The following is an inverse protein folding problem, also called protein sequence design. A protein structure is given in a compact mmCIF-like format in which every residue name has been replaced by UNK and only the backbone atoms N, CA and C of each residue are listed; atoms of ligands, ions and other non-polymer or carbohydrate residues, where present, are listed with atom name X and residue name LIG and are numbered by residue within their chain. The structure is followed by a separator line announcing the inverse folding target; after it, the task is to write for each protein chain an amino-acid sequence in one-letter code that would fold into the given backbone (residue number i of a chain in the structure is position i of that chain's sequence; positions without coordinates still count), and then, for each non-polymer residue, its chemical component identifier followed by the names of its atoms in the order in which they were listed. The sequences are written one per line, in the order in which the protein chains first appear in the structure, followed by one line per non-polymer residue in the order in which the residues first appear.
data_IF_340779656280
#
_entry.id   IF_340779656280
#
_cell.length_a   1.000
_cell.length_b   1.000
_cell.length_c   1.000
_cell.angle_alpha   90.00
_cell.angle_beta   90.00
_cell.angle_gamma   90.00
#
_symmetry.space_group_name_H-M   'P 1'
#
loop_
_entity.id
_entity.type
_entity.pdbx_description
1 polymer ?
#
# COMPACT_ATOMS: atom_id res chain seq x y z
N UNK A 1 -1.28 23.76 -59.18
CA UNK A 1 -0.90 24.71 -58.40
C UNK A 1 -1.02 23.86 -57.01
N UNK A 2 0.25 23.02 -56.51
CA UNK A 2 -0.07 22.09 -55.49
C UNK A 2 -0.87 22.13 -54.08
N UNK A 3 -1.58 21.84 -53.40
CA UNK A 3 -1.98 22.03 -52.27
C UNK A 3 -1.16 21.30 -51.37
N UNK A 4 -0.15 22.06 -50.59
CA UNK A 4 0.13 21.12 -49.09
C UNK A 4 -0.81 21.32 -48.21
N UNK A 5 -1.25 19.95 -48.45
CA UNK A 5 -1.82 19.99 -46.65
C UNK A 5 -1.04 19.44 -45.80
N UNK A 6 -0.13 20.70 -45.24
CA UNK A 6 0.43 20.09 -43.99
C UNK A 6 -0.77 20.44 -42.77
N UNK A 7 -1.36 19.22 -42.30
CA UNK A 7 -1.91 19.36 -41.43
C UNK A 7 -0.90 18.95 -40.02
N UNK A 8 -0.76 19.87 -39.61
CA UNK A 8 0.50 20.63 -38.06
C UNK A 8 -0.50 19.80 -37.45
N UNK A 9 -0.48 19.16 -36.36
CA UNK A 9 -1.34 19.01 -35.30
C UNK A 9 -1.31 20.17 -34.74
N UNK A 10 -2.62 20.95 -34.36
CA UNK A 10 -2.85 22.30 -33.48
C UNK A 10 -3.11 21.79 -31.79
N UNK A 11 -2.11 21.81 -30.84
CA UNK A 11 -2.37 21.68 -29.88
C UNK A 11 -3.94 22.57 -29.61
N UNK A 12 -4.35 23.39 -29.91
CA UNK A 12 -5.43 23.98 -29.72
C UNK A 12 -7.09 23.48 -30.54
N UNK A 13 -6.15 22.43 -31.17
CA UNK A 13 -7.46 21.11 -31.69
C UNK A 13 -7.69 20.26 -30.54
N UNK A 14 -7.48 19.95 -29.55
CA UNK A 14 -7.32 19.04 -28.28
C UNK A 14 -8.48 18.97 -27.73
N UNK A 15 -9.40 18.41 -27.56
CA UNK A 15 -10.67 17.84 -26.85
C UNK A 15 -10.17 17.83 -25.63
N UNK A 16 -9.84 19.05 -24.23
CA UNK A 16 -9.64 19.17 -22.93
C UNK A 16 -10.65 18.38 -22.04
N UNK A 17 -11.63 18.17 -22.29
CA UNK A 17 -12.19 16.87 -21.68
C UNK A 17 -11.78 15.38 -22.03
N UNK A 18 -11.71 15.34 -23.02
CA UNK A 18 -11.81 13.59 -23.64
C UNK A 18 -10.27 13.29 -23.39
N UNK A 19 -9.69 14.03 -23.66
CA UNK A 19 -8.23 14.02 -23.02
C UNK A 19 -7.57 13.99 -21.97
N UNK A 20 -8.46 14.67 -21.01
CA UNK A 20 -8.42 14.46 -19.46
C UNK A 20 -9.18 13.14 -19.32
N UNK A 21 -10.46 12.71 -19.67
CA UNK A 21 -10.89 11.62 -19.34
C UNK A 21 -10.02 10.29 -19.56
N UNK A 22 -9.33 10.45 -20.60
CA UNK A 22 -8.46 9.29 -21.73
C UNK A 22 -6.93 9.29 -20.46
N UNK A 23 -6.41 10.19 -19.93
CA UNK A 23 -5.48 10.29 -19.13
C UNK A 23 -5.83 9.75 -17.66
N UNK A 24 -6.99 9.61 -17.33
CA UNK A 24 -7.50 9.65 -16.00
C UNK A 24 -7.79 7.65 -16.01
N UNK A 25 -8.11 7.44 -17.12
CA UNK A 25 -7.87 5.81 -17.53
C UNK A 25 -6.92 5.18 -16.78
N UNK A 26 -5.97 5.44 -16.85
CA UNK A 26 -4.43 5.02 -16.43
C UNK A 26 -4.76 4.66 -14.92
N UNK A 27 -4.35 3.47 -14.15
CA UNK A 27 -4.81 3.21 -12.85
C UNK A 27 -3.94 3.79 -11.83
N UNK A 28 -2.72 4.34 -12.02
CA UNK A 28 -1.63 4.96 -11.80
C UNK A 28 -1.92 6.33 -11.70
N UNK A 29 -2.40 7.18 -12.04
CA UNK A 29 -3.54 8.47 -12.10
C UNK A 29 -4.24 8.40 -10.96
N UNK A 30 -3.96 9.42 -10.07
CA UNK A 30 -4.56 9.98 -9.07
C UNK A 30 -5.53 10.88 -9.66
N UNK A 31 -5.34 12.00 -10.12
CA UNK A 31 -5.52 13.48 -10.65
C UNK A 31 -5.30 13.58 -12.10
N UNK A 32 -6.42 14.26 -12.76
CA UNK A 32 -5.59 15.14 -14.01
C UNK A 32 -6.36 16.64 -14.03
N UNK A 33 -5.08 17.09 -14.41
CA UNK A 33 -5.46 18.53 -14.55
C UNK A 33 -5.21 18.99 -15.63
N UNK A 34 -5.93 19.30 -17.17
CA UNK A 34 -5.65 19.95 -18.17
C UNK A 34 -6.79 21.53 -18.82
N UNK A 35 -5.59 22.29 -19.06
CA UNK A 35 -6.00 23.49 -19.04
C UNK A 35 -5.42 24.27 -20.40
N UNK A 36 -6.06 25.31 -20.84
CA UNK A 36 -5.08 25.84 -21.83
C UNK A 36 -4.29 27.59 -21.29
N UNK A 37 -3.19 27.48 -21.46
CA UNK A 37 -2.68 28.52 -21.47
C UNK A 37 -2.56 29.07 -22.51
N UNK A 38 -2.91 30.57 -22.74
CA UNK A 38 -2.44 31.45 -24.06
C UNK A 38 -0.90 32.20 -23.98
N UNK A 39 -1.02 32.50 -25.16
CA UNK A 39 -1.46 32.10 -26.50
C UNK A 39 -1.03 30.83 -27.24
N UNK A 40 -0.19 29.76 -26.33
CA UNK A 40 0.53 29.00 -27.56
C UNK A 40 0.95 27.64 -26.04
N UNK A 41 0.14 27.32 -24.86
CA UNK A 41 0.49 26.21 -24.06
C UNK A 41 -1.07 25.46 -23.97
N UNK A 42 -0.51 24.38 -23.23
CA UNK A 42 -1.94 23.13 -22.78
C UNK A 42 -0.96 23.19 -21.60
N UNK A 43 -1.21 23.39 -20.68
CA UNK A 43 -0.86 22.47 -19.17
C UNK A 43 -1.73 20.84 -19.06
N UNK A 44 -0.45 20.40 -19.07
CA UNK A 44 -0.89 18.99 -17.99
C UNK A 44 -0.45 18.66 -16.69
N UNK A 45 -1.40 18.67 -15.91
CA UNK A 45 -0.30 18.66 -14.48
C UNK A 45 -1.36 16.99 -14.47
N UNK A 46 -0.41 16.02 -13.53
CA UNK A 46 -0.68 14.76 -13.43
C UNK A 46 -0.57 14.73 -12.24
N UNK A 47 -1.21 13.89 -11.30
CA UNK A 47 -0.94 13.36 -9.86
C UNK A 47 -0.86 11.62 -9.84
N UNK A 48 0.51 11.68 -9.36
CA UNK A 48 0.36 9.90 -9.57
C UNK A 48 -0.14 9.18 -8.30
N UNK A 49 -0.09 8.15 -8.15
CA UNK A 49 -0.55 7.79 -6.80
C UNK A 49 0.53 7.02 -6.37
N UNK A 50 0.74 7.28 -4.75
CA UNK A 50 1.67 6.86 -4.01
C UNK A 50 1.60 5.78 -3.56
N UNK A 51 2.28 4.81 -3.84
CA UNK A 51 1.94 3.11 -3.28
C UNK A 51 2.29 3.19 -1.76
N UNK A 52 1.46 2.70 -1.20
CA UNK A 52 1.76 2.96 0.73
C UNK A 52 2.45 1.11 0.70
N UNK A 53 1.35 0.59 0.15
CA UNK A 53 2.12 -1.24 0.04
C UNK A 53 2.11 -2.33 -1.07
N UNK A 54 3.04 -3.08 -1.36
CA UNK A 54 3.14 -3.84 -2.48
C UNK A 54 2.55 -5.10 -2.13
N UNK A 55 2.73 -5.42 -3.27
CA UNK A 55 2.29 -7.38 -3.52
C UNK A 55 2.86 -7.96 -4.81
N UNK A 56 2.99 -9.33 -4.94
CA UNK A 56 3.76 -9.89 -6.06
C UNK A 56 2.68 -10.98 -6.76
N UNK A 57 2.46 -10.63 -7.61
CA UNK A 57 1.79 -11.87 -8.37
C UNK A 57 2.55 -12.60 -9.82
N UNK A 58 2.98 -13.62 -9.44
CA UNK A 58 3.74 -14.26 -10.71
C UNK A 58 5.18 -13.37 -10.61
N UNK A 59 5.27 -12.84 -11.68
CA UNK A 59 6.44 -12.23 -11.89
C UNK A 59 6.50 -10.66 -11.96
N UNK A 60 4.97 -9.95 -11.93
CA UNK A 60 4.81 -8.63 -11.58
C UNK A 60 4.68 -7.62 -10.27
N UNK A 61 5.02 -6.97 -10.03
CA UNK A 61 4.66 -6.23 -9.17
C UNK A 61 3.37 -4.82 -9.03
N UNK A 62 2.77 -5.39 -7.89
CA UNK A 62 1.55 -4.16 -8.03
C UNK A 62 2.02 -3.27 -6.19
N UNK A 63 1.20 -2.33 -6.53
CA UNK A 63 1.07 -1.08 -5.55
C UNK A 63 -0.38 -1.12 -5.17
N UNK A 64 -0.40 -0.36 -3.92
CA UNK A 64 -1.77 -0.31 -3.25
C UNK A 64 -1.62 1.32 -2.26
N UNK A 65 -2.51 2.40 -2.98
CA UNK A 65 -2.79 3.50 -2.16
C UNK A 65 -3.22 3.47 -0.86
N UNK A 66 -3.63 4.67 -0.58
CA UNK A 66 -4.35 5.05 0.64
C UNK A 66 -6.04 4.28 0.30
N UNK A 67 -6.46 4.90 -1.12
CA UNK A 67 -7.88 4.01 -1.24
C UNK A 67 -7.83 2.91 -1.96
N UNK A 68 -6.32 1.73 -1.24
CA UNK A 68 -7.05 0.47 -1.51
C UNK A 68 -7.11 0.47 -3.18
N UNK A 69 -6.67 1.68 -4.38
CA UNK A 69 -6.36 0.95 -5.41
C UNK A 69 -5.38 0.23 -5.68
N UNK A 70 -5.48 -0.44 -6.60
CA UNK A 70 -4.42 -1.61 -7.06
C UNK A 70 -3.76 -0.79 -8.61
N UNK A 71 -2.13 -0.78 -8.56
CA UNK A 71 -1.89 -0.39 -9.80
C UNK A 71 -0.46 -0.79 -10.32
N UNK A 72 -0.07 -0.63 -11.10
CA UNK A 72 1.26 -1.49 -11.54
C UNK A 72 2.79 -0.59 -11.30
N UNK A 73 3.42 -1.00 -10.77
CA UNK A 73 4.74 -0.50 -10.74
C UNK A 73 6.20 -0.87 -10.79
N UNK A 74 6.44 -0.44 -11.23
CA UNK A 74 8.23 -0.88 -11.69
C UNK A 74 9.24 -1.54 -11.02
N UNK A 75 9.56 -0.70 -9.22
CA UNK A 75 10.30 -1.57 -8.75
C UNK A 75 9.71 -1.25 -7.38
N UNK A 76 10.91 -2.34 -6.25
CA UNK A 76 10.12 -2.84 -4.98
C UNK A 76 10.80 -1.69 -3.77
N UNK A 77 11.50 -0.41 -4.40
CA UNK A 77 12.18 0.26 -3.19
C UNK A 77 11.94 0.77 -1.67
N UNK A 78 11.55 -0.12 -0.59
CA UNK A 78 11.46 0.67 0.55
C UNK A 78 9.51 0.55 1.40
N UNK A 79 8.87 -0.59 -0.05
CA UNK A 79 7.53 -0.63 0.71
C UNK A 79 7.64 -1.45 1.60
N UNK A 80 6.24 -2.15 2.30
CA UNK A 80 5.57 -3.09 2.94
C UNK A 80 5.20 -4.10 1.99
N UNK A 81 5.60 -5.10 2.40
CA UNK A 81 5.15 -6.45 1.42
C UNK A 81 4.01 -6.90 2.12
N UNK A 82 2.93 -6.51 1.09
CA UNK A 82 1.64 -7.80 1.22
C UNK A 82 1.91 -9.14 0.46
N UNK A 83 1.54 -10.37 1.42
CA UNK A 83 1.31 -11.39 1.17
C UNK A 83 0.15 -11.97 1.11
N UNK A 84 -0.26 -13.40 0.48
CA UNK A 84 -1.44 -14.06 0.52
C UNK A 84 -2.38 -13.45 -0.60
N UNK A 85 -2.70 -12.85 -1.44
CA UNK A 85 -2.97 -11.54 -2.03
C UNK A 85 -2.94 -12.62 -3.50
N UNK A 86 -4.05 -13.10 -4.09
CA UNK A 86 -4.08 -14.06 -5.31
C UNK A 86 -4.76 -14.14 -6.38
N UNK A 87 -5.65 -12.91 -6.20
CA UNK A 87 -6.77 -12.70 -7.40
C UNK A 87 -6.45 -10.70 -7.33
N UNK A 88 -6.79 -10.04 -8.20
CA UNK A 88 -6.74 -8.76 -8.32
C UNK A 88 -7.19 -8.23 -9.83
N UNK A 89 -7.82 -7.03 -9.76
CA UNK A 89 -8.29 -6.30 -10.42
C UNK A 89 -7.85 -5.04 -10.66
N UNK A 90 -7.03 -4.29 -12.07
CA UNK A 90 -6.16 -2.85 -11.87
C UNK A 90 -6.98 -2.21 -12.05
N UNK A 91 -6.84 -0.95 -11.25
CA UNK A 91 -7.71 0.24 -11.05
C UNK A 91 -8.74 0.42 -10.36
N UNK A 92 -9.29 -1.02 -9.67
CA UNK A 92 -10.08 -1.36 -8.48
C UNK A 92 -9.45 -1.24 -7.43
N UNK A 93 -10.46 -0.72 -6.11
CA UNK A 93 -10.10 -0.99 -4.98
C UNK A 93 -10.10 -2.59 -4.29
N UNK A 94 -8.92 -3.34 -3.95
CA UNK A 94 -8.77 -4.52 -3.37
C UNK A 94 -9.68 -5.15 -2.62
N UNK A 95 -10.17 -6.56 -2.95
CA UNK A 95 -11.27 -7.29 -2.70
C UNK A 95 -10.44 -8.62 -1.89
N UNK A 96 -10.08 -8.30 -0.43
CA UNK A 96 -9.90 -9.13 0.13
C UNK A 96 -10.29 -9.22 1.51
N UNK A 97 -10.77 -10.22 2.52
CA UNK A 97 -11.00 -10.23 3.76
C UNK A 97 -10.33 -9.35 4.81
N UNK A 98 -9.06 -10.06 4.97
CA UNK A 98 -8.11 -9.10 5.82
C UNK A 98 -7.48 -7.40 5.06
N UNK A 99 -8.02 -6.99 4.03
CA UNK A 99 -7.41 -5.67 4.28
C UNK A 99 -8.29 -4.79 4.56
N UNK A 100 -9.20 -5.00 5.55
CA UNK A 100 -9.24 -3.47 6.44
C UNK A 100 -8.27 -3.73 7.34
N UNK A 101 -8.32 -4.90 7.94
CA UNK A 101 -7.61 -5.41 9.21
C UNK A 101 -5.80 -4.83 8.63
N UNK A 102 -5.16 -4.96 7.99
CA UNK A 102 -4.46 -4.71 7.45
C UNK A 102 -3.82 -3.17 7.00
N UNK A 103 -4.71 -2.71 7.17
CA UNK A 103 -5.04 -0.72 6.98
C UNK A 103 -5.12 0.05 8.57
N UNK A 104 -6.05 -1.29 9.28
CA UNK A 104 -6.08 -0.49 10.51
C UNK A 104 -4.85 -0.50 10.95
N UNK A 105 -4.27 -2.38 11.07
CA UNK A 105 -2.91 -2.10 11.52
C UNK A 105 -2.01 -1.83 11.29
N UNK A 106 -1.84 -1.22 9.93
CA UNK A 106 -0.50 -0.09 9.49
C UNK A 106 -0.91 1.17 10.05
N UNK A 107 -1.93 1.37 9.99
CA UNK A 107 -2.29 2.76 10.54
C UNK A 107 -1.90 2.56 12.33
N UNK A 108 -2.24 1.81 13.07
CA UNK A 108 -2.17 2.28 14.16
C UNK A 108 -0.47 1.89 14.66
N UNK A 109 -0.18 1.04 14.15
CA UNK A 109 1.54 0.68 14.31
C UNK A 109 1.89 1.82 13.97
N UNK A 110 1.77 2.96 12.88
CA UNK A 110 2.83 3.75 12.79
C UNK A 110 2.45 5.05 13.84
N UNK A 111 1.17 5.08 14.60
CA UNK A 111 1.05 6.28 15.69
C UNK A 111 2.07 5.27 17.27
N UNK A 112 1.65 4.19 17.22
CA UNK A 112 1.96 3.96 18.45
C UNK A 112 3.83 3.83 18.45
N UNK A 113 3.86 3.24 17.65
CA UNK A 113 5.72 2.80 17.66
C UNK A 113 6.08 2.73 16.05
N UNK A 114 6.76 4.09 15.73
CA UNK A 114 7.28 4.58 14.65
C UNK A 114 8.22 3.07 14.78
N UNK A 115 8.95 2.66 15.85
CA UNK A 115 10.06 1.83 15.21
C UNK A 115 9.88 0.38 14.71
N UNK A 116 8.73 -0.11 15.61
CA UNK A 116 7.59 -1.25 15.18
C UNK A 116 7.64 -0.84 13.88
N UNK A 117 6.70 0.13 13.34
CA UNK A 117 6.53 0.48 12.10
C UNK A 117 7.62 0.35 11.18
N UNK A 118 8.72 0.97 11.47
CA UNK A 118 9.81 0.78 10.17
C UNK A 118 10.51 -0.36 10.37
N UNK A 119 10.45 -1.80 11.69
CA UNK A 119 11.01 -3.18 11.46
C UNK A 119 10.10 -4.30 10.67
N UNK A 120 8.40 -3.99 10.25
CA UNK A 120 7.79 -4.86 9.73
C UNK A 120 8.50 -4.55 8.23
N UNK A 121 8.32 -5.01 7.59
CA UNK A 121 8.86 -5.51 6.18
C UNK A 121 8.03 -6.79 5.45
N UNK A 122 7.05 -7.31 6.01
CA UNK A 122 5.58 -7.84 5.61
C UNK A 122 4.48 -8.23 5.76
N UNK A 123 3.53 -8.20 6.27
CA UNK A 123 2.36 -8.46 6.55
C UNK A 123 1.78 -9.74 5.46
N UNK A 124 1.11 -10.93 5.91
CA UNK A 124 0.49 -12.25 5.58
C UNK A 124 -0.94 -12.33 5.84
N UNK A 125 -1.83 -12.32 4.69
CA UNK A 125 -3.17 -12.21 4.94
C UNK A 125 -3.40 -13.34 4.07
N UNK A 126 -2.69 -14.76 3.67
CA UNK A 126 -3.40 -15.77 3.09
C UNK A 126 -4.14 -16.45 3.81
N UNK A 127 -4.44 -16.33 5.51
CA UNK A 127 -5.77 -16.82 6.08
C UNK A 127 -6.48 -15.84 6.48
N UNK A 128 -7.57 -15.39 5.61
CA UNK A 128 -8.90 -14.27 6.22
C UNK A 128 -8.90 -14.50 7.70
N UNK A 129 -8.92 -15.60 8.29
CA UNK A 129 -8.76 -15.94 10.03
C UNK A 129 -7.98 -14.68 10.57
N UNK A 130 -6.36 -14.34 10.08
CA UNK A 130 -5.51 -13.92 10.96
C UNK A 130 -4.43 -13.45 10.01
N UNK A 131 -4.51 -12.22 10.47
CA UNK A 131 -3.01 -11.08 9.78
C UNK A 131 -1.99 -11.46 10.52
N UNK A 132 -0.70 -11.62 9.89
CA UNK A 132 0.47 -11.80 10.59
C UNK A 132 1.43 -10.79 10.25
N UNK A 133 2.24 -9.98 10.87
CA UNK A 133 3.26 -9.49 11.18
C UNK A 133 4.87 -10.10 10.66
N UNK A 134 5.16 -9.92 10.05
CA UNK A 134 6.50 -10.04 9.84
C UNK A 134 7.65 -8.91 10.03
N UNK A 135 8.54 -8.85 11.45
CA UNK A 135 9.23 -8.15 11.72
C UNK A 135 10.87 -8.37 11.79
N UNK A 136 11.92 -7.66 11.64
CA UNK A 136 13.28 -7.82 11.60
C UNK A 136 13.43 -8.83 9.95
N UNK A 137 14.20 -8.55 9.41
CA UNK A 137 14.09 -9.22 8.12
C UNK A 137 15.09 -10.20 7.78
N UNK A 138 16.38 -9.94 8.98
CA UNK A 138 17.62 -10.90 8.91
C UNK A 138 17.22 -12.20 10.19
N UNK A 139 16.47 -11.96 10.90
CA UNK A 139 15.80 -13.23 11.69
C UNK A 139 13.85 -12.59 12.09
N UNK A 140 13.36 -13.20 11.22
CA UNK A 140 12.37 -12.87 11.41
C UNK A 140 11.22 -13.26 12.77
N UNK A 141 10.46 -12.83 13.24
CA UNK A 141 9.63 -12.69 14.18
C UNK A 141 7.78 -13.21 13.72
N UNK A 142 7.67 -13.63 13.80
CA UNK A 142 5.78 -13.28 13.51
C UNK A 142 4.98 -13.00 14.31
N UNK A 143 4.10 -12.27 14.43
CA UNK A 143 3.31 -11.30 15.07
C UNK A 143 2.09 -11.92 15.09
N UNK A 144 1.23 -12.53 15.18
CA UNK A 144 -0.55 -13.00 15.27
C UNK A 144 -1.03 -12.19 15.64
N UNK A 145 -2.11 -11.59 14.34
CA UNK A 145 -2.70 -10.38 14.92
C UNK A 145 -4.31 -10.75 14.89
N UNK A 146 -4.27 -12.26 14.40
CA UNK A 146 -5.68 -12.50 13.94
C UNK A 146 -6.50 -11.68 12.99
N UNK A 147 -8.18 -11.39 12.89
CA UNK A 147 -9.42 -10.65 12.22
C UNK A 147 -9.67 -10.34 12.98
N UNK A 148 -10.94 -9.09 12.30
CA UNK A 148 -11.75 -8.41 12.64
C UNK A 148 -11.25 -7.48 13.86
N UNK A 149 -10.05 -6.79 13.89
CA UNK A 149 -9.66 -6.01 14.62
C UNK A 149 -10.62 -4.96 15.24
N UNK A 150 -10.38 -4.43 16.22
CA UNK A 150 -10.99 -3.39 16.79
C UNK A 150 -9.89 -2.46 16.97
N UNK A 151 -10.34 -1.19 16.98
CA UNK A 151 -9.45 -0.07 16.94
C UNK A 151 -8.85 -0.32 18.43
N UNK A 152 -9.38 -0.12 19.48
CA UNK A 152 -9.10 0.29 21.08
C UNK A 152 -8.62 -1.33 21.88
N UNK A 153 -9.07 -2.35 21.27
CA UNK A 153 -8.43 -3.44 21.56
C UNK A 153 -6.69 -3.67 20.84
N UNK A 154 -6.71 -3.05 19.56
CA UNK A 154 -5.82 -3.33 18.97
C UNK A 154 -4.97 -2.04 19.86
N UNK A 155 -5.03 -1.06 20.13
CA UNK A 155 -3.99 -0.25 20.43
C UNK A 155 -3.65 -0.38 22.00
N UNK A 156 -3.96 -1.06 22.68
CA UNK A 156 -4.07 -1.47 24.13
C UNK A 156 -2.84 -3.35 23.45
N UNK A 157 -3.52 -3.98 22.85
CA UNK A 157 -2.47 -5.06 22.65
C UNK A 157 -1.06 -4.31 21.81
N UNK A 158 -0.77 -3.54 20.85
CA UNK A 158 0.01 -3.52 20.31
C UNK A 158 1.16 -2.44 21.38
N UNK A 159 0.53 -1.82 22.19
CA UNK A 159 1.38 -1.29 23.33
C UNK A 159 2.14 -2.19 24.40
N UNK A 160 1.21 -3.15 24.57
CA UNK A 160 1.83 -4.30 25.45
C UNK A 160 3.08 -5.17 24.61
N UNK A 161 2.47 -5.38 23.52
CA UNK A 161 3.60 -5.60 22.27
C UNK A 161 5.22 -5.34 22.00
N UNK A 162 4.63 -3.68 22.81
CA UNK A 162 6.16 -2.99 22.32
C UNK A 162 7.15 -3.58 23.86
N UNK A 163 6.18 -3.57 24.60
CA UNK A 163 7.27 -3.35 26.16
C UNK A 163 8.00 -4.74 26.14
N UNK A 164 7.26 -6.14 25.60
CA UNK A 164 7.91 -7.07 24.92
C UNK A 164 8.94 -7.05 24.38
N UNK A 165 8.82 -6.57 23.31
CA UNK A 165 9.76 -6.52 21.96
C UNK A 165 10.75 -5.91 22.85
N UNK A 166 10.70 -4.98 23.30
CA UNK A 166 11.96 -3.90 24.09
C UNK A 166 12.57 -5.16 24.84
N UNK A 167 11.62 -5.54 25.81
CA UNK A 167 12.15 -6.35 26.89
C UNK A 167 13.31 -7.81 26.19
N UNK A 168 12.61 -8.29 25.18
CA UNK A 168 13.57 -9.14 24.19
C UNK A 168 15.25 -8.47 23.25
N UNK A 169 14.75 -7.43 23.19
CA UNK A 169 15.98 -6.84 22.89
C UNK A 169 17.06 -5.97 23.77
N UNK A 170 16.35 -5.95 24.89
CA UNK A 170 17.15 -5.75 26.14
C UNK A 170 18.34 -7.23 26.58
N UNK A 171 17.25 -7.82 26.55
CA UNK A 171 17.63 -9.21 27.35
C UNK A 171 18.00 -10.34 26.43
N UNK A 172 18.68 -9.71 24.96
CA UNK A 172 18.81 -10.58 23.65
C UNK A 172 18.30 -11.23 23.79
N UNK A 173 16.68 -12.08 24.27
CA UNK A 173 16.34 -12.65 23.68
C UNK A 173 15.79 -13.26 22.23
N UNK A 174 15.54 -14.18 21.53
CA UNK A 174 15.39 -14.73 20.26
C UNK A 174 14.26 -15.58 20.51
N UNK A 175 13.15 -15.23 19.84
CA UNK A 175 11.63 -15.77 19.56
C UNK A 175 10.93 -15.92 18.38
N UNK A 176 10.40 -17.06 18.22
CA UNK A 176 9.65 -17.42 16.88
C UNK A 176 8.69 -16.63 16.74
N UNK A 177 7.86 -16.74 17.40
CA UNK A 177 6.93 -15.33 17.49
C UNK A 177 5.85 -15.10 18.66
N UNK A 178 5.14 -13.73 18.92
CA UNK A 178 4.34 -13.42 19.52
C UNK A 178 3.17 -13.50 18.99
N UNK A 179 2.13 -14.13 19.86
CA UNK A 179 0.43 -14.37 19.70
C UNK A 179 0.14 -12.97 20.45
N UNK A 180 -0.88 -12.12 19.72
CA UNK A 180 -1.68 -11.45 20.28
C UNK A 180 -3.41 -11.04 20.09
N UNK A 181 -3.46 -12.79 19.80
CA UNK A 181 -5.19 -12.58 18.99
C UNK A 181 -5.87 -12.87 20.65
N UNK A 182 -5.65 -13.03 21.84
CA UNK A 182 -5.52 -13.79 23.04
C UNK A 182 -5.53 -12.49 23.73
N UNK A 183 -6.18 -12.12 24.68
CA UNK A 183 -5.77 -11.12 25.83
C UNK A 183 -4.57 -11.41 26.40
N UNK A 184 -4.44 -12.45 26.98
CA UNK A 184 -2.73 -12.60 27.09
C UNK A 184 -1.99 -12.47 25.96
N UNK A 185 -0.82 -12.18 25.85
CA UNK A 185 0.39 -12.25 24.80
C UNK A 185 0.93 -13.63 25.12
N UNK A 186 1.18 -14.71 24.24
CA UNK A 186 1.51 -15.90 24.07
C UNK A 186 3.18 -15.94 23.27
N UNK A 187 4.29 -16.16 23.73
CA UNK A 187 5.09 -16.01 23.44
C UNK A 187 6.14 -17.42 23.42
N UNK A 188 6.90 -17.69 22.04
CA UNK A 188 7.32 -18.88 22.11
C UNK A 188 8.50 -18.54 21.51
#
# INVERSE_FOLDING_TARGET
MKKYSTVHPNIFRVNVKEATKNIALYPRVLKVTLKRQLPRKILIAVEGRIPRMMFKIASQYYGIDENRIIFPISCKKNLLMLSGINKIEIGKTISHQGIEDVFLLYHTIAVIDKNLSKNIFMINIANPRNVVLMINKKNPVAIYCGSHLEEQSLVQKLKELKIILEYFKKTNQQREYVDIRFDNIIIK
#
